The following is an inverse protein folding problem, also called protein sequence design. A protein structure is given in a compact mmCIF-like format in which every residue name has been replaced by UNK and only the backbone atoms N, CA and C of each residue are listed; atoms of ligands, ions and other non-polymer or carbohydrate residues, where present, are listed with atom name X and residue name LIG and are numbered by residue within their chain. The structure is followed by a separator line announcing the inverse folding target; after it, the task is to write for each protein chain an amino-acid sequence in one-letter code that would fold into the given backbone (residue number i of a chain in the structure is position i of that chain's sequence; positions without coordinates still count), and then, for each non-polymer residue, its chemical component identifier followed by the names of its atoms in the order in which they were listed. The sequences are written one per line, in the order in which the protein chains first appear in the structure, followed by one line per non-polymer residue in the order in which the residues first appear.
data_IF_199156696988
#
_entry.id   IF_199156696988
#
_cell.length_a   1.000
_cell.length_b   1.000
_cell.length_c   1.000
_cell.angle_alpha   90.00
_cell.angle_beta   90.00
_cell.angle_gamma   90.00
#
_symmetry.space_group_name_H-M   'P 1'
#
loop_
_entity.id
_entity.type
_entity.pdbx_description
1 polymer ?
#
# COMPACT_ATOMS: atom_id res chain seq x y z
N UNK A 1 2.54 12.99 -6.05
CA UNK A 1 3.38 14.02 -7.22
C UNK A 1 4.85 14.72 -6.77
N UNK A 2 4.43 15.69 -6.56
CA UNK A 2 5.56 16.56 -6.40
C UNK A 2 6.94 16.45 -5.86
N UNK A 3 6.93 16.17 -4.91
CA UNK A 3 8.36 15.35 -4.15
C UNK A 3 8.56 13.88 -4.96
N UNK A 4 7.84 13.69 -5.18
CA UNK A 4 8.24 12.40 -5.83
C UNK A 4 8.93 12.14 -7.15
N UNK A 5 8.45 13.71 -7.66
CA UNK A 5 9.29 14.06 -8.83
C UNK A 5 10.26 15.50 -9.25
N UNK A 6 10.66 15.59 -7.55
CA UNK A 6 11.36 16.65 -7.37
C UNK A 6 10.51 18.15 -7.56
N UNK A 7 9.53 18.37 -8.02
CA UNK A 7 9.33 19.44 -8.23
C UNK A 7 8.55 20.28 -7.11
N UNK A 8 8.80 21.50 -7.04
CA UNK A 8 8.83 22.24 -6.24
C UNK A 8 7.40 23.41 -6.69
N UNK A 9 7.50 23.90 -7.76
CA UNK A 9 6.39 24.32 -8.43
C UNK A 9 5.18 24.20 -7.96
N UNK A 10 4.39 24.96 -6.81
CA UNK A 10 3.20 24.02 -6.49
C UNK A 10 1.87 24.28 -7.85
N UNK A 11 1.85 25.34 -8.66
CA UNK A 11 1.30 25.26 -9.83
C UNK A 11 1.10 24.42 -10.98
N UNK A 12 2.61 23.65 -11.36
CA UNK A 12 2.79 22.56 -11.94
C UNK A 12 2.20 21.13 -11.37
N UNK A 13 2.54 21.01 -9.94
CA UNK A 13 2.12 20.10 -9.39
C UNK A 13 -0.09 19.89 -9.08
N UNK A 14 -0.39 20.92 -8.63
CA UNK A 14 -1.77 21.47 -8.93
C UNK A 14 -2.36 20.93 -10.31
N UNK A 15 -1.67 21.22 -11.51
CA UNK A 15 -1.67 21.03 -12.79
C UNK A 15 -2.23 19.56 -13.19
N UNK A 16 -0.75 18.96 -12.62
CA UNK A 16 -0.79 17.38 -12.50
C UNK A 16 -1.73 17.01 -12.05
N UNK A 17 -2.24 17.05 -10.77
CA UNK A 17 -3.48 16.65 -10.19
C UNK A 17 -4.97 16.92 -11.02
N UNK A 18 -4.88 18.17 -11.61
CA UNK A 18 -6.39 18.30 -12.38
C UNK A 18 -6.26 17.16 -13.20
N UNK A 19 -4.82 16.76 -14.20
CA UNK A 19 -5.06 16.30 -15.32
C UNK A 19 -4.95 14.62 -14.98
N UNK A 20 -4.79 14.18 -13.77
CA UNK A 20 -4.66 12.98 -13.08
C UNK A 20 -6.44 12.74 -13.26
N UNK A 21 -6.86 13.85 -12.20
CA UNK A 21 -8.49 13.64 -11.90
C UNK A 21 -9.20 13.88 -13.82
N UNK A 22 -8.91 14.54 -14.21
CA UNK A 22 -9.63 14.73 -15.46
C UNK A 22 -9.57 13.40 -16.24
N UNK A 23 -8.37 12.86 -16.28
CA UNK A 23 -8.32 11.81 -17.48
C UNK A 23 -8.28 10.47 -16.71
N UNK A 24 -8.72 10.37 -15.64
CA UNK A 24 -9.23 9.04 -14.52
C UNK A 24 -8.26 8.01 -14.17
N UNK A 25 -7.42 9.13 -14.03
CA UNK A 25 -6.13 8.07 -13.34
C UNK A 25 -6.29 8.19 -12.17
N UNK A 26 -5.70 7.92 -11.13
CA UNK A 26 -5.23 8.04 -10.04
C UNK A 26 -3.97 8.57 -9.74
N UNK A 27 -3.94 9.99 -8.94
CA UNK A 27 -3.32 10.69 -8.41
C UNK A 27 -1.68 10.45 -7.97
N UNK A 28 -1.98 9.44 -7.05
CA UNK A 28 -1.11 8.47 -6.59
C UNK A 28 -0.25 7.95 -7.31
N UNK A 29 -0.57 7.16 -7.67
CA UNK A 29 -0.01 5.77 -8.21
C UNK A 29 0.96 6.83 -9.85
N UNK A 30 -0.12 7.60 -10.46
CA UNK A 30 0.48 8.44 -11.76
C UNK A 30 1.88 8.96 -11.32
N UNK A 31 1.79 9.52 -9.55
CA UNK A 31 2.83 10.58 -9.42
C UNK A 31 4.22 9.45 -9.54
N UNK A 32 4.16 8.04 -8.79
CA UNK A 32 4.95 7.34 -8.54
C UNK A 32 5.70 6.95 -9.67
N UNK A 33 4.70 6.57 -10.93
CA UNK A 33 5.16 5.96 -12.62
C UNK A 33 5.46 7.22 -13.34
N UNK A 34 5.83 8.65 -12.77
CA UNK A 34 6.34 9.68 -13.23
C UNK A 34 7.79 9.54 -12.92
N UNK A 35 7.44 9.37 -11.45
CA UNK A 35 8.93 9.62 -10.77
C UNK A 35 10.27 8.24 -11.00
N UNK A 36 9.42 7.14 -11.19
CA UNK A 36 9.71 6.12 -12.23
C UNK A 36 10.52 6.52 -13.05
N UNK A 37 9.63 7.32 -14.09
CA UNK A 37 10.08 7.76 -15.58
C UNK A 37 11.35 8.49 -15.54
N UNK A 38 11.31 9.14 -14.26
CA UNK A 38 12.42 10.21 -14.53
C UNK A 38 13.46 9.64 -13.88
N UNK A 39 13.66 8.50 -12.88
CA UNK A 39 14.70 7.90 -12.71
C UNK A 39 15.61 6.94 -13.56
N UNK A 40 14.31 6.11 -14.57
CA UNK A 40 14.97 5.46 -15.37
C UNK A 40 15.59 6.23 -16.54
N UNK A 41 14.95 7.88 -16.65
CA UNK A 41 16.18 8.35 -17.42
C UNK A 41 17.37 9.23 -17.35
N UNK A 42 17.13 8.87 -15.73
CA UNK A 42 18.44 9.85 -15.12
C UNK A 42 19.72 8.46 -15.26
N UNK A 43 18.91 7.54 -15.64
CA UNK A 43 19.84 6.05 -15.54
C UNK A 43 20.25 5.70 -16.93
N UNK A 44 19.90 6.21 -17.92
CA UNK A 44 19.49 6.12 -19.22
C UNK A 44 19.22 4.86 -19.53
N UNK A 45 18.48 4.69 -19.09
CA UNK A 45 17.62 3.11 -19.42
C UNK A 45 16.04 3.42 -20.13
N UNK A 46 15.89 5.32 -20.52
CA UNK A 46 14.74 5.31 -21.35
C UNK A 46 15.89 6.65 -22.25
N UNK A 47 15.37 6.84 -23.16
CA UNK A 47 16.16 7.85 -23.98
C UNK A 47 15.35 9.28 -24.22
N UNK A 48 15.39 10.48 -24.76
CA UNK A 48 14.53 11.40 -25.06
C UNK A 48 13.99 11.25 -26.57
N UNK A 49 14.11 9.75 -27.46
CA UNK A 49 13.34 10.29 -28.39
C UNK A 49 12.35 8.64 -27.95
N UNK A 50 12.72 7.65 -26.93
CA UNK A 50 11.66 6.91 -26.66
C UNK A 50 10.59 8.02 -25.90
N UNK A 51 10.69 9.01 -25.09
CA UNK A 51 9.72 9.98 -24.57
C UNK A 51 9.37 11.09 -25.35
N UNK A 52 9.03 10.75 -26.53
CA UNK A 52 8.88 11.98 -28.14
C UNK A 52 9.21 13.12 -27.64
N UNK A 53 10.60 13.17 -27.50
CA UNK A 53 11.33 14.32 -26.37
C UNK A 53 10.97 15.38 -25.27
N UNK A 54 10.67 15.05 -24.62
CA UNK A 54 10.55 15.33 -23.15
C UNK A 54 11.86 15.15 -22.71
N UNK A 55 12.21 16.06 -22.03
CA UNK A 55 13.95 15.77 -21.40
C UNK A 55 13.07 15.39 -19.49
N UNK A 56 12.97 14.31 -18.82
CA UNK A 56 12.37 13.67 -17.96
C UNK A 56 13.31 13.71 -16.55
N UNK A 57 13.80 14.90 -16.56
CA UNK A 57 14.74 15.47 -15.58
C UNK A 57 14.14 15.61 -13.88
N UNK A 58 14.46 14.98 -13.18
CA UNK A 58 13.81 15.50 -11.77
C UNK A 58 13.43 16.96 -11.28
N UNK A 59 12.93 17.61 -10.99
CA UNK A 59 12.14 18.82 -11.20
C UNK A 59 11.38 19.97 -11.97
N UNK A 60 11.38 18.80 -12.97
CA UNK A 60 10.88 19.26 -14.67
C UNK A 60 9.40 19.36 -14.39
N UNK A 61 8.34 20.43 -14.17
CA UNK A 61 7.02 20.34 -13.32
C UNK A 61 6.20 20.02 -14.85
N UNK A 62 6.86 21.08 -16.23
CA UNK A 62 6.62 20.78 -17.56
C UNK A 62 6.45 19.44 -18.34
N UNK A 63 7.69 18.76 -17.90
CA UNK A 63 8.02 17.36 -18.64
C UNK A 63 7.02 16.27 -17.56
N UNK A 64 6.87 16.71 -16.53
CA UNK A 64 5.74 15.64 -15.30
C UNK A 64 4.66 15.77 -15.76
N UNK A 65 3.69 16.69 -16.30
CA UNK A 65 2.40 17.53 -17.27
C UNK A 65 2.53 17.03 -18.18
N UNK A 66 3.09 16.55 -18.72
CA UNK A 66 3.78 16.09 -20.40
C UNK A 66 3.09 14.89 -20.14
N UNK A 67 4.14 14.38 -19.94
CA UNK A 67 4.36 12.95 -19.26
C UNK A 67 2.93 11.73 -18.99
N UNK A 68 2.46 13.13 -17.56
CA UNK A 68 1.02 12.25 -17.66
C UNK A 68 -0.16 12.43 -18.51
N UNK A 69 0.23 13.14 -19.66
CA UNK A 69 -1.14 13.24 -20.54
C UNK A 69 -1.00 11.94 -21.96
N UNK A 70 0.65 11.92 -21.90
CA UNK A 70 1.08 10.65 -22.80
C UNK A 70 0.80 9.35 -22.30
N UNK A 71 0.85 9.20 -20.81
CA UNK A 71 0.28 7.81 -20.23
C UNK A 71 -1.35 7.93 -20.54
N UNK A 72 -1.69 8.67 -20.23
CA UNK A 72 -3.62 8.61 -19.87
C UNK A 72 -3.89 8.69 -21.71
N UNK A 73 -3.02 9.09 -22.43
CA UNK A 73 -3.14 8.44 -23.93
C UNK A 73 -2.24 7.07 -24.72
N UNK A 74 -1.61 6.79 -23.96
CA UNK A 74 -0.96 6.10 -24.43
C UNK A 74 0.61 6.23 -26.01
N UNK A 75 0.83 7.47 -25.53
CA UNK A 75 1.90 7.60 -26.47
C UNK A 75 3.11 7.68 -25.81
N UNK A 76 3.85 6.87 -27.02
CA UNK A 76 5.40 6.86 -26.78
C UNK A 76 5.80 5.62 -25.62
N UNK A 77 7.13 6.48 -24.62
CA UNK A 77 6.85 5.72 -23.34
C UNK A 77 5.32 5.38 -22.56
N UNK A 78 4.47 6.85 -22.70
CA UNK A 78 3.86 6.46 -21.83
C UNK A 78 2.83 4.91 -22.44
N UNK A 79 2.66 4.34 -23.25
CA UNK A 79 2.10 2.96 -23.41
C UNK A 79 2.56 2.54 -22.27
N UNK A 80 3.88 2.52 -21.83
CA UNK A 80 4.72 1.27 -21.35
C UNK A 80 4.40 1.92 -20.07
N UNK A 81 4.30 2.58 -19.58
CA UNK A 81 4.24 3.63 -17.98
C UNK A 81 2.47 3.30 -17.70
N UNK A 82 1.50 3.32 -18.58
CA UNK A 82 0.29 3.49 -18.69
C UNK A 82 0.01 1.80 -17.44
N UNK A 83 0.67 0.60 -17.63
CA UNK A 83 0.97 -0.83 -16.95
C UNK A 83 1.38 -0.58 -15.66
N UNK A 84 1.83 0.70 -14.99
CA UNK A 84 1.89 0.91 -14.37
C UNK A 84 3.82 0.46 -13.72
N UNK A 85 4.05 1.15 -12.28
CA UNK A 85 5.71 0.61 -12.47
C UNK A 85 6.36 -0.76 -12.53
N UNK A 86 5.68 -2.07 -11.63
CA UNK A 86 5.66 -3.22 -12.05
C UNK A 86 6.15 -3.94 -13.06
N UNK A 87 5.33 -3.60 -13.92
CA UNK A 87 4.65 -4.27 -15.32
C UNK A 87 6.38 -3.05 -16.17
N UNK A 88 5.97 -1.91 -16.41
CA UNK A 88 7.08 -1.21 -16.55
C UNK A 88 8.32 -1.30 -16.37
N UNK A 89 8.83 -2.00 -15.06
CA UNK A 89 9.83 -1.76 -15.15
C UNK A 89 10.46 -3.39 -15.88
N UNK A 90 9.52 -4.06 -15.74
CA UNK A 90 10.04 -5.84 -16.90
C UNK A 90 10.48 -5.30 -17.98
N UNK A 91 9.15 -4.17 -18.73
CA UNK A 91 9.42 -4.06 -20.21
C UNK A 91 10.64 -3.44 -20.26
N UNK A 92 10.82 -2.08 -19.32
CA UNK A 92 12.54 -1.13 -19.57
C UNK A 92 13.27 -2.57 -19.31
N UNK A 93 13.26 -3.21 -18.44
CA UNK A 93 14.35 -3.99 -17.91
C UNK A 93 15.82 -3.08 -17.14
N UNK A 94 16.86 -3.66 -17.79
CA UNK A 94 18.36 -2.69 -17.01
C UNK A 94 18.49 -2.78 -15.57
N UNK A 95 17.63 -3.87 -15.10
CA UNK A 95 17.78 -3.36 -13.30
C UNK A 95 16.60 -2.56 -12.95
N UNK A 96 15.51 -1.92 -13.63
CA UNK A 96 14.93 -1.23 -13.32
C UNK A 96 13.62 -1.41 -12.05
N UNK A 97 13.71 -2.44 -12.02
CA UNK A 97 12.79 -3.49 -10.60
C UNK A 97 13.18 -2.79 -9.28
N UNK A 98 15.06 -2.91 -8.96
CA UNK A 98 15.06 -2.42 -8.32
C UNK A 98 14.77 -1.31 -7.09
N UNK A 99 14.17 -0.17 -8.54
CA UNK A 99 13.45 0.94 -7.96
C UNK A 99 11.93 1.23 -8.52
N UNK A 100 11.27 0.09 -8.53
CA UNK A 100 10.34 0.23 -8.99
C UNK A 100 9.06 0.51 -7.58
N UNK A 101 8.92 1.04 -7.45
CA UNK A 101 8.18 0.83 -5.82
C UNK A 101 6.87 0.65 -5.80
N UNK A 102 6.17 -0.34 -5.90
CA UNK A 102 5.23 -1.03 -5.66
C UNK A 102 4.99 -1.93 -4.74
N UNK A 103 3.98 -2.69 -4.54
CA UNK A 103 3.72 -3.53 -3.16
C UNK A 103 2.75 -4.38 -4.05
N UNK A 104 2.53 -5.71 -4.68
CA UNK A 104 1.64 -6.50 -4.78
C UNK A 104 1.11 -5.42 -5.80
N UNK A 105 1.70 -4.83 -6.98
CA UNK A 105 1.53 -4.28 -8.32
C UNK A 105 1.06 -2.74 -8.36
N UNK A 106 0.90 -2.44 -7.24
CA UNK A 106 -0.01 -1.35 -6.75
C UNK A 106 1.42 -0.04 -6.40
N UNK A 107 1.40 1.20 -6.81
CA UNK A 107 2.39 1.81 -6.50
C UNK A 107 2.42 2.50 -4.94
N UNK A 108 3.31 2.26 -4.44
CA UNK A 108 3.08 3.12 -3.18
C UNK A 108 3.54 4.28 -2.91
N UNK A 109 1.93 5.02 -1.58
CA UNK A 109 2.44 6.39 -1.15
C UNK A 109 3.63 7.22 -1.06
N UNK A 110 3.94 7.95 -0.78
CA UNK A 110 5.32 8.73 -0.71
C UNK A 110 5.51 8.78 0.86
N UNK A 111 5.15 7.83 1.08
CA UNK A 111 6.02 7.27 2.93
C UNK A 111 7.42 6.80 2.78
N UNK A 112 7.97 7.26 3.39
CA UNK A 112 9.36 6.60 3.27
C UNK A 112 9.63 5.33 4.60
N UNK A 113 9.09 4.27 4.38
CA UNK A 113 8.94 3.26 5.51
C UNK A 113 10.39 2.67 5.82
N UNK A 114 11.35 2.74 5.12
CA UNK A 114 13.07 2.45 5.90
C UNK A 114 13.10 2.94 7.13
N UNK A 115 12.51 4.08 7.34
CA UNK A 115 12.30 4.33 9.11
C UNK A 115 10.85 4.29 9.54
N UNK A 116 10.01 3.65 9.00
CA UNK A 116 8.87 3.19 9.69
C UNK A 116 8.15 1.84 9.65
N UNK A 117 8.73 0.92 10.75
CA UNK A 117 8.60 -0.37 10.88
C UNK A 117 7.07 -0.28 10.84
N UNK A 118 6.41 0.26 11.52
CA UNK A 118 4.89 -0.47 11.70
C UNK A 118 4.12 -0.14 9.85
N UNK A 119 3.98 0.89 9.55
CA UNK A 119 4.01 1.10 8.33
C UNK A 119 4.40 0.13 7.37
N UNK A 120 5.66 -0.47 7.14
CA UNK A 120 6.43 -1.27 6.40
C UNK A 120 5.66 -2.59 6.70
N UNK A 121 5.48 -2.85 7.81
CA UNK A 121 4.28 -4.43 7.93
C UNK A 121 3.17 -3.66 7.45
N UNK A 122 2.25 -2.99 7.92
CA UNK A 122 0.61 -2.37 6.99
C UNK A 122 0.92 -2.63 5.34
N UNK A 123 1.72 -2.35 5.19
CA UNK A 123 2.34 -2.23 3.27
C UNK A 123 2.33 -3.60 3.02
N UNK A 124 3.25 -4.34 4.06
CA UNK A 124 3.36 -5.63 2.88
C UNK A 124 2.38 -6.46 3.12
N UNK A 125 1.43 -6.45 4.12
CA UNK A 125 0.50 -7.23 4.40
C UNK A 125 -1.13 -7.02 3.73
N UNK A 126 -0.66 -5.65 3.18
CA UNK A 126 -1.87 -4.75 2.86
C UNK A 126 -2.43 -5.58 1.51
N UNK A 127 -4.08 -5.91 1.90
CA UNK A 127 -4.72 -6.75 0.75
C UNK A 127 -4.62 -6.10 -0.49
N UNK A 128 -4.84 -5.22 -0.61
CA UNK A 128 -4.96 -4.29 -1.84
C UNK A 128 -3.15 -4.05 -2.76
N UNK A 129 -2.28 -4.02 -1.77
CA UNK A 129 -0.49 -3.77 -2.02
C UNK A 129 -0.39 -2.38 -1.81
N UNK A 130 0.13 -1.41 -2.30
CA UNK A 130 0.97 -0.28 -2.03
C UNK A 130 -0.04 0.80 -1.32
N UNK A 131 -0.82 0.76 -0.62
CA UNK A 131 -2.20 1.79 -0.51
C UNK A 131 -2.37 1.73 1.23
N UNK A 132 -1.79 3.01 2.00
CA UNK A 132 -1.86 3.04 3.19
C UNK A 132 -3.48 3.25 3.50
N UNK A 133 -4.26 3.64 2.99
CA UNK A 133 -5.55 3.18 3.28
C UNK A 133 -6.47 1.94 3.70
N UNK A 134 -5.36 1.04 3.88
CA UNK A 134 -5.69 0.20 4.07
C UNK A 134 -5.75 -0.80 5.17
N UNK A 135 -4.21 0.26 5.91
CA UNK A 135 -3.93 0.06 7.44
C UNK A 135 -4.13 0.95 8.32
N UNK A 136 -3.29 2.13 7.83
CA UNK A 136 -3.10 3.48 8.57
C UNK A 136 -2.43 3.95 9.48
N UNK A 137 -1.36 2.36 9.54
CA UNK A 137 -0.75 2.35 10.49
C UNK A 137 0.95 3.01 10.76
N UNK A 138 1.10 3.66 9.60
CA UNK A 138 1.65 4.95 9.85
C UNK A 138 2.18 5.45 11.03
N UNK A 139 0.54 5.99 11.88
CA UNK A 139 0.14 6.60 12.86
C UNK A 139 0.97 6.20 13.78
N UNK A 140 1.37 4.80 14.32
CA UNK A 140 1.96 5.05 15.69
C UNK A 140 2.98 5.36 15.29
N UNK A 141 3.91 4.61 14.08
CA UNK A 141 5.37 5.65 13.81
C UNK A 141 5.67 6.85 13.88
N UNK A 142 4.41 7.35 13.75
CA UNK A 142 4.64 9.29 13.41
C UNK A 142 4.47 9.89 14.79
N UNK A 143 3.35 9.39 15.63
CA UNK A 143 3.26 10.10 16.85
C UNK A 143 4.03 9.57 17.92
N UNK A 144 4.70 8.33 17.87
CA UNK A 144 6.00 8.12 18.83
C UNK A 144 5.41 7.28 20.02
N UNK A 145 4.26 6.80 19.45
CA UNK A 145 3.76 5.45 20.40
C UNK A 145 4.80 4.37 19.82
N UNK A 146 5.61 4.04 19.66
CA UNK A 146 6.12 2.63 19.43
C UNK A 146 7.39 3.56 18.98
N UNK A 147 8.91 2.42 18.96
CA UNK A 147 10.24 3.00 18.21
C UNK A 147 10.06 2.91 17.19
N UNK A 148 9.65 3.64 16.09
CA UNK A 148 9.66 3.88 14.39
C UNK A 148 10.57 2.87 13.69
N UNK A 149 12.17 2.83 14.66
CA UNK A 149 13.46 2.04 14.04
C UNK A 149 13.35 0.91 14.48
N UNK A 150 12.50 0.10 15.00
CA UNK A 150 12.88 -1.08 15.84
C UNK A 150 11.32 -1.96 15.09
N UNK A 151 12.28 -3.07 14.52
CA UNK A 151 11.19 -4.20 14.48
C UNK A 151 10.48 -5.16 15.50
N UNK A 152 9.47 -5.00 16.57
CA UNK A 152 9.11 -6.06 17.09
C UNK A 152 8.11 -6.55 17.29
N UNK A 153 7.66 -7.84 17.64
CA UNK A 153 6.53 -8.44 17.11
C UNK A 153 5.34 -7.82 17.71
N UNK A 154 4.65 -6.90 18.27
CA UNK A 154 3.76 -5.98 18.84
C UNK A 154 3.43 -5.41 17.88
N UNK A 155 4.04 -5.08 16.55
CA UNK A 155 3.48 -4.76 15.74
C UNK A 155 2.36 -5.36 14.88
N UNK A 156 2.73 -6.73 14.38
CA UNK A 156 1.61 -7.42 14.24
C UNK A 156 0.04 -7.42 14.90
N UNK A 157 0.11 -7.14 15.97
CA UNK A 157 -1.60 -6.39 16.42
C UNK A 157 -1.66 -5.11 16.31
N UNK A 158 -0.98 -4.47 16.41
CA UNK A 158 -1.16 -3.15 16.01
C UNK A 158 -1.69 -2.74 15.00
N UNK A 159 -0.92 -3.18 13.54
CA UNK A 159 -1.40 -3.22 12.13
C UNK A 159 -2.62 -4.44 11.95
N UNK A 160 -2.96 -5.30 12.54
CA UNK A 160 -3.97 -6.09 12.10
C UNK A 160 -5.69 -5.55 13.05
N UNK A 161 -5.24 -4.67 14.01
CA UNK A 161 -6.71 -3.84 14.53
C UNK A 161 -6.48 -2.62 13.82
N UNK A 162 -5.85 -1.79 13.48
CA UNK A 162 -6.11 -1.01 12.21
C UNK A 162 -6.91 -1.09 11.32
N UNK A 163 -6.17 -2.39 10.51
CA UNK A 163 -6.73 -2.59 9.04
C UNK A 163 -8.67 -2.91 9.32
N UNK A 164 -8.77 -3.96 10.75
CA UNK A 164 -10.56 -4.64 10.77
C UNK A 164 -10.85 -2.89 11.32
N UNK A 165 -10.55 -1.66 12.28
CA UNK A 165 -10.72 -0.67 11.97
C UNK A 165 -10.93 0.17 10.71
N UNK A 166 -9.99 -0.16 9.71
CA UNK A 166 -10.37 0.51 8.53
C UNK A 166 -11.08 -0.03 7.16
N UNK A 167 -11.56 -1.75 7.70
CA UNK A 167 -12.62 -2.10 7.06
C UNK A 167 -13.80 -1.63 7.76
N UNK A 168 -14.01 -1.38 8.79
CA UNK A 168 -15.45 -0.88 9.08
C UNK A 168 -15.54 0.85 8.46
N UNK A 169 -14.51 1.56 8.95
CA UNK A 169 -14.58 3.18 7.62
C UNK A 169 -14.82 3.05 6.53
N UNK A 170 -14.36 1.77 5.98
CA UNK A 170 -14.49 1.83 4.58
C UNK A 170 -16.48 1.25 4.04
N UNK A 171 -16.43 0.03 4.93
CA UNK A 171 -18.46 0.18 5.09
C UNK A 171 -18.76 0.90 5.09
N UNK A 172 -18.45 2.10 5.84
CA UNK A 172 -19.75 3.21 6.24
C UNK A 172 -19.41 4.37 4.91
N UNK A 173 -18.36 4.06 4.12
CA UNK A 173 -17.81 5.10 3.07
C UNK A 173 -17.36 6.53 3.91
N UNK A 174 -16.73 6.22 5.14
CA UNK A 174 -16.21 7.16 6.25
C UNK A 174 -14.89 7.58 5.29
N UNK A 175 -14.86 9.18 5.47
CA UNK A 175 -13.65 9.60 4.94
C UNK A 175 -12.55 9.15 6.01
N UNK A 176 -11.02 8.71 5.30
CA UNK A 176 -10.06 8.55 6.92
C UNK A 176 -9.87 9.59 7.40
N UNK A 177 -9.46 10.59 7.18
CA UNK A 177 -9.39 11.68 7.37
C UNK A 177 -10.19 11.90 8.88
N UNK A 178 -11.63 11.49 9.35
CA UNK A 178 -12.33 11.51 10.46
C UNK A 178 -11.88 10.73 11.24
N UNK A 179 -10.93 9.78 11.16
CA UNK A 179 -10.77 8.95 11.88
C UNK A 179 -10.01 9.13 13.46
N UNK A 180 -9.79 10.34 13.58
CA UNK A 180 -9.52 10.98 14.50
C UNK A 180 -10.49 11.54 15.59
N UNK A 181 -11.76 11.94 14.99
CA UNK A 181 -12.84 12.27 15.55
C UNK A 181 -13.49 10.78 16.94
N UNK A 182 -13.05 10.05 16.19
CA UNK A 182 -13.60 8.45 17.15
C UNK A 182 -12.98 8.49 18.17
N UNK A 183 -13.49 8.22 19.48
CA UNK A 183 -12.66 7.87 20.23
C UNK A 183 -12.69 6.47 21.07
N UNK A 184 -13.92 5.74 21.14
CA UNK A 184 -14.29 4.70 20.95
C UNK A 184 -14.97 4.15 19.21
N UNK A 185 -14.00 3.85 18.47
CA UNK A 185 -14.42 3.86 17.34
C UNK A 185 -15.39 2.64 16.90
N UNK A 186 -15.55 1.97 17.60
CA UNK A 186 -16.26 0.17 17.43
C UNK A 186 -17.47 0.84 18.55
N UNK A 187 -17.54 1.65 19.53
CA UNK A 187 -18.51 1.44 19.72
C UNK A 187 -19.32 2.73 19.31
N UNK A 188 -18.73 3.71 18.79
CA UNK A 188 -19.63 4.70 18.19
C UNK A 188 -19.96 4.34 17.17
N UNK A 189 -19.72 3.69 16.03
CA UNK A 189 -19.80 2.91 15.10
C UNK A 189 -20.98 2.33 14.97
N UNK A 190 -20.77 1.40 15.74
CA UNK A 190 -22.00 0.73 16.27
C UNK A 190 -23.26 1.17 16.63
N UNK A 191 -23.42 2.54 17.41
CA UNK A 191 -24.23 2.71 17.49
C UNK A 191 -25.04 3.31 16.94
N UNK A 192 -24.00 3.89 16.13
CA UNK A 192 -24.42 5.14 14.45
C UNK A 192 -25.52 3.70 13.67
N UNK A 193 -23.98 2.83 13.54
CA UNK A 193 -25.09 1.60 12.62
C UNK A 193 -26.42 1.29 12.99
N UNK A 194 -26.64 1.06 14.30
CA UNK A 194 -28.05 0.76 14.83
C UNK A 194 -29.05 2.09 14.79
N UNK A 195 -28.50 3.16 14.74
CA UNK A 195 -29.29 3.98 14.62
C UNK A 195 -30.09 4.49 13.01
N UNK A 196 -28.88 4.07 12.51
CA UNK A 196 -29.18 4.60 11.05
C UNK A 196 -29.87 3.24 10.25
N UNK A 197 -29.83 1.99 10.73
CA UNK A 197 -30.55 0.83 10.23
C UNK A 197 -31.53 0.42 10.81
N UNK A 198 -31.53 0.96 11.91
CA UNK A 198 -32.93 -0.34 13.20
C UNK A 198 -32.25 -1.50 13.32
N UNK A 199 -30.68 -1.86 12.79
CA UNK A 199 -30.41 -3.42 13.54
C UNK A 199 -29.75 -3.15 14.18
N UNK A 200 -29.85 -3.99 15.60
CA UNK A 200 -28.81 -3.87 16.82
C UNK A 200 -27.49 -4.25 16.74
N UNK A 201 -26.86 -3.32 16.82
CA UNK A 201 -25.03 -3.52 16.92
C UNK A 201 -24.11 -2.99 18.26
N UNK A 202 -23.42 -4.07 18.71
CA UNK A 202 -22.45 -4.06 19.42
C UNK A 202 -21.04 -4.10 18.82
N UNK A 203 -20.61 -3.26 19.86
CA UNK A 203 -18.54 -3.14 19.39
C UNK A 203 -18.22 -4.26 19.46
N UNK A 204 -18.49 -5.43 19.89
CA UNK A 204 -17.81 -6.77 19.29
C UNK A 204 -18.35 -7.41 18.18
N UNK A 205 -19.49 -6.83 17.91
CA UNK A 205 -19.67 -7.58 16.67
C UNK A 205 -19.11 -6.63 15.53
N UNK A 206 -19.26 -5.22 15.76
CA UNK A 206 -18.73 -4.82 14.99
C UNK A 206 -16.96 -4.61 14.85
N UNK A 207 -16.16 -5.01 15.79
CA UNK A 207 -14.97 -5.49 15.75
C UNK A 207 -14.73 -6.76 14.96
N UNK A 208 -15.78 -8.24 15.57
CA UNK A 208 -15.24 -8.89 14.34
C UNK A 208 -15.81 -8.79 12.94
N UNK A 209 -16.72 -8.08 12.33
CA UNK A 209 -17.34 -7.70 11.08
C UNK A 209 -15.56 -7.15 10.26
N UNK A 210 -14.96 -5.99 11.07
CA UNK A 210 -13.72 -5.74 10.14
C UNK A 210 -12.91 -7.00 9.87
N UNK A 211 -12.67 -8.33 11.36
CA UNK A 211 -11.92 -9.05 11.40
C UNK A 211 -12.23 -9.68 10.14
N UNK A 212 -13.80 -10.13 9.74
CA UNK A 212 -14.16 -10.92 8.89
C UNK A 212 -13.47 -10.77 8.07
N UNK A 213 -13.82 -9.53 7.26
CA UNK A 213 -13.65 -8.35 6.15
C UNK A 213 -12.36 -8.29 5.67
N UNK A 214 -10.97 -8.52 6.39
CA UNK A 214 -10.15 -8.58 6.70
C UNK A 214 -9.44 -10.25 5.75
N UNK A 215 -9.99 -11.34 6.44
CA UNK A 215 -10.50 -12.75 6.19
C UNK A 215 -10.20 -12.89 5.27
N UNK A 216 -11.41 -12.38 4.69
CA UNK A 216 -12.53 -12.79 3.45
C UNK A 216 -11.33 -12.58 2.42
N UNK A 217 -10.62 -10.91 2.56
CA UNK A 217 -10.09 -10.54 1.10
C UNK A 217 -8.66 -11.12 1.37
N UNK A 218 -8.06 -11.98 2.55
CA UNK A 218 -7.10 -12.47 2.40
C UNK A 218 -7.24 -13.94 1.81
N UNK A 219 -8.82 -14.85 1.52
CA UNK A 219 -8.90 -15.67 1.47
C UNK A 219 -9.11 -15.34 -0.53
N UNK A 220 -9.94 -14.32 -0.96
CA UNK A 220 -9.47 -14.14 -2.12
C UNK A 220 -8.30 -13.59 -2.83
N UNK A 221 -7.39 -12.92 -1.93
CA UNK A 221 -5.85 -13.39 -2.42
C UNK A 221 -5.65 -14.33 -2.57
N UNK A 222 -5.37 -15.07 -1.58
CA UNK A 222 -5.06 -16.98 -1.34
C UNK A 222 -5.68 -17.42 -3.17
N UNK A 223 -6.95 -17.30 -3.56
CA UNK A 223 -7.35 -18.08 -4.24
C UNK A 223 -6.86 -17.40 -6.11
N UNK A 224 -6.53 -16.08 -5.58
CA UNK A 224 -6.14 -15.61 -7.00
C UNK A 224 -4.07 -15.59 -6.99
N UNK A 225 -4.14 -16.95 -6.15
CA UNK A 225 -2.56 -17.00 -5.81
C UNK A 225 -1.41 -16.07 -5.36
N UNK A 226 -1.71 -15.06 -4.33
CA UNK A 226 -0.95 -14.50 -3.78
C UNK A 226 -0.59 -15.50 -2.15
N UNK A 227 1.01 -15.57 -2.19
CA UNK A 227 1.12 -16.58 -0.97
C UNK A 227 1.97 -15.43 0.27
N UNK A 228 2.88 -15.65 1.18
CA UNK A 228 3.25 -15.62 2.01
C UNK A 228 4.79 -14.40 1.40
N UNK A 229 5.35 -14.94 0.16
CA UNK A 229 6.35 -14.12 -0.59
C UNK A 229 5.81 -13.19 -1.51
N UNK A 230 4.38 -12.71 -1.46
CA UNK A 230 3.99 -11.73 -1.90
C UNK A 230 3.50 -10.51 -0.61
N UNK A 231 3.54 -11.03 0.43
CA UNK A 231 3.56 -9.80 1.97
C UNK A 231 5.57 -9.40 1.98
N UNK A 232 5.36 -8.80 1.03
CA UNK A 232 7.24 -8.31 1.06
C UNK A 232 7.29 -6.46 0.40
N UNK A 233 8.11 -6.31 0.23
CA UNK A 233 8.43 -4.82 0.33
C UNK A 233 9.02 -4.63 -1.15
N UNK A 234 9.27 -3.27 -1.61
CA UNK A 234 9.90 -3.08 -2.80
C UNK A 234 11.74 -3.11 -2.64
N UNK A 235 12.26 -3.90 -3.14
CA UNK A 235 13.86 -4.02 -3.67
C UNK A 235 14.46 -2.99 -2.62
N UNK A 236 14.27 -1.50 -3.04
CA UNK A 236 14.94 -0.14 -2.46
C UNK A 236 14.41 0.03 -0.86
N UNK A 237 13.24 -0.44 -0.30
CA UNK A 237 13.27 -0.56 0.99
C UNK A 237 13.82 -1.34 2.09
N UNK A 238 14.54 -3.09 1.37
CA UNK A 238 15.04 -3.67 1.85
C UNK A 238 16.18 -3.65 1.28
N UNK A 239 16.83 -3.04 0.70
CA UNK A 239 18.35 -2.92 0.37
C UNK A 239 18.68 -1.60 0.21
N UNK A 240 18.58 -0.61 0.12
CA UNK A 240 19.29 0.75 0.17
C UNK A 240 18.92 1.46 1.65
N UNK A 241 19.88 1.39 2.89
CA UNK A 241 19.36 2.75 3.64
C UNK A 241 19.35 3.95 3.02
N UNK A 242 18.77 4.76 3.82
CA UNK A 242 18.44 5.92 3.81
C UNK A 242 19.69 6.67 3.48
N UNK A 243 19.96 7.54 2.55
CA UNK A 243 21.62 8.18 2.69
C UNK A 243 21.35 9.64 3.42
N UNK A 244 20.61 9.96 3.91
CA UNK A 244 20.84 11.11 4.82
C UNK A 244 19.37 11.71 5.71
N UNK A 245 19.31 12.70 6.27
CA UNK A 245 18.13 13.06 7.36
C UNK A 245 18.15 12.43 8.73
N UNK A 246 17.07 12.28 9.17
CA UNK A 246 17.20 11.50 10.79
C UNK A 246 16.82 10.16 10.73
N UNK A 247 16.28 9.81 9.43
CA UNK A 247 16.38 8.21 8.87
C UNK A 247 17.70 7.50 8.72
N UNK A 248 18.30 8.46 8.74
CA UNK A 248 19.78 7.51 7.88
C UNK A 248 20.45 6.52 8.46
N UNK A 249 20.82 5.50 7.42
CA UNK A 249 21.03 3.96 8.02
C UNK A 249 19.92 2.99 7.61
N UNK A 250 18.83 3.50 7.94
CA UNK A 250 17.62 2.96 8.02
C UNK A 250 17.00 2.31 6.94
N UNK A 251 16.93 1.04 6.93
CA UNK A 251 15.60 0.15 5.76
C UNK A 251 15.39 -1.13 6.76
N UNK A 252 14.75 -2.36 5.81
CA UNK A 252 13.96 -3.05 6.50
C UNK A 252 14.43 -4.64 6.14
N UNK A 253 15.65 -5.14 6.74
CA UNK A 253 15.93 -6.07 6.81
C UNK A 253 14.87 -7.32 6.43
N UNK A 254 15.19 -8.78 5.84
CA UNK A 254 14.59 -9.71 5.66
C UNK A 254 14.04 -10.11 7.11
N UNK A 255 14.78 -10.19 7.99
CA UNK A 255 14.86 -11.12 9.51
C UNK A 255 13.68 -10.20 10.01
N UNK A 256 13.87 -8.73 10.13
CA UNK A 256 12.91 -7.85 10.82
C UNK A 256 11.01 -7.77 10.03
N UNK A 257 11.63 -8.16 8.80
CA UNK A 257 10.34 -8.32 8.60
C UNK A 257 9.66 -9.58 8.42
N UNK A 258 10.43 -10.74 8.59
CA UNK A 258 9.56 -12.21 8.79
C UNK A 258 9.30 -12.31 10.12
N UNK A 259 10.02 -11.40 11.51
CA UNK A 259 9.66 -11.00 12.36
C UNK A 259 8.03 -10.70 12.77
N UNK A 260 7.87 -9.78 11.90
CA UNK A 260 6.84 -8.93 11.97
C UNK A 260 5.36 -9.65 11.57
N UNK A 261 5.70 -10.16 10.46
CA UNK A 261 5.18 -10.88 9.66
C UNK A 261 4.76 -12.14 10.15
N UNK A 262 5.40 -13.15 10.92
CA UNK A 262 5.02 -14.22 12.12
C UNK A 262 3.80 -13.52 12.77
N UNK A 263 4.42 -12.47 13.60
CA UNK A 263 3.94 -12.07 14.89
C UNK A 263 2.24 -11.08 14.11
N UNK A 264 2.41 -11.37 13.32
CA UNK A 264 0.84 -10.66 12.47
C UNK A 264 -0.25 -11.76 12.02
N UNK A 265 0.48 -13.18 11.08
CA UNK A 265 -0.07 -14.05 11.11
C UNK A 265 -0.47 -14.71 12.40
N UNK A 266 -0.26 -15.16 13.47
CA UNK A 266 -0.52 -14.92 14.59
C UNK A 266 -1.46 -14.60 15.25
N UNK A 267 -1.45 -13.01 15.29
CA UNK A 267 -2.51 -12.41 15.69
C UNK A 267 -3.53 -12.70 15.27
N UNK A 268 -3.63 -12.83 13.47
CA UNK A 268 -4.82 -13.13 12.71
C UNK A 268 -4.93 -14.46 12.93
N UNK A 269 -5.14 -15.73 13.41
CA UNK A 269 -5.27 -16.93 13.57
C UNK A 269 -4.67 -17.26 12.42
N UNK A 270 -4.04 -17.18 11.73
CA UNK A 270 -3.14 -17.76 10.48
C UNK A 270 -1.84 -18.73 10.71
N UNK A 271 -1.66 -19.61 9.69
CA UNK A 271 -0.58 -20.35 9.70
C UNK A 271 0.64 -19.47 9.27
N UNK A 272 2.10 -19.98 9.51
CA UNK A 272 3.10 -19.84 8.92
C UNK A 272 3.16 -19.22 7.53
N UNK A 273 2.38 -19.52 6.60
CA UNK A 273 1.89 -19.18 5.19
C UNK A 273 0.80 -17.91 5.23
N UNK A 274 0.49 -17.62 6.09
CA UNK A 274 -0.57 -16.46 5.94
C UNK A 274 -1.47 -17.08 5.47
N UNK A 275 -2.45 -18.33 5.77
CA UNK A 275 -3.33 -19.05 5.57
C UNK A 275 -4.51 -19.11 6.88
N UNK A 276 -5.15 -18.78 6.89
CA UNK A 276 -6.19 -18.60 7.85
C UNK A 276 -7.15 -19.89 8.19
N UNK A 277 -6.40 -20.25 9.90
CA UNK A 277 -6.66 -21.64 9.92
C UNK A 277 -8.58 -21.68 10.31
N UNK A 278 -8.79 -22.90 9.52
CA UNK A 278 -10.41 -23.59 9.64
C UNK A 278 -11.32 -23.26 11.16
N UNK A 279 -10.68 -23.27 12.05
CA UNK A 279 -10.74 -22.59 13.18
C UNK A 279 -11.69 -21.20 13.33
N UNK A 280 -10.32 -20.50 12.85
CA UNK A 280 -10.50 -18.80 12.42
C UNK A 280 -12.06 -18.84 11.16
N UNK A 281 -11.73 -19.49 10.51
CA UNK A 281 -12.78 -19.29 9.33
C UNK A 281 -14.26 -19.76 10.11
N UNK A 282 -14.73 -20.85 10.77
CA UNK A 282 -15.68 -21.17 11.98
C UNK A 282 -15.87 -19.48 13.00
N UNK A 283 -15.50 -19.52 13.53
CA UNK A 283 -15.17 -18.10 14.37
C UNK A 283 -16.00 -17.42 13.44
N UNK A 284 -15.41 -16.83 12.47
CA UNK A 284 -15.90 -15.79 10.97
C UNK A 284 -16.83 -16.09 10.51
N UNK A 285 -17.70 -17.18 10.37
CA UNK A 285 -18.60 -17.66 10.22
C UNK A 285 -18.09 -17.93 7.98
N UNK A 286 -17.04 -18.03 7.68
CA UNK A 286 -16.31 -18.11 6.61
C UNK A 286 -16.45 -19.69 6.23
N UNK A 287 -16.92 -21.02 6.73
CA UNK A 287 -16.77 -22.39 6.34
C UNK A 287 -16.83 -22.35 4.86
N UNK A 288 -17.82 -21.88 4.34
CA UNK A 288 -18.23 -21.94 2.82
C UNK A 288 -17.15 -21.56 2.22
N UNK A 289 -16.13 -20.98 2.96
CA UNK A 289 -15.01 -20.90 2.11
C UNK A 289 -13.32 -21.66 1.95
N UNK A 290 -13.46 -22.67 2.97
CA UNK A 290 -12.85 -23.65 3.55
C UNK A 290 -11.98 -24.39 2.30
N UNK A 291 -12.99 -24.62 0.88
CA UNK A 291 -11.93 -25.30 0.06
C UNK A 291 -10.71 -24.35 -0.97
N UNK A 292 -11.21 -23.12 -0.48
CA UNK A 292 -9.49 -22.12 -0.85
C UNK A 292 -8.28 -23.04 -0.11
N UNK A 293 -8.75 -22.65 1.15
CA UNK A 293 -7.10 -22.81 1.90
C UNK A 293 -6.58 -24.58 2.24
N UNK A 294 -8.38 -25.70 1.81
CA UNK A 294 -7.89 -27.21 1.93
C UNK A 294 -7.42 -27.46 0.21
N UNK A 295 -7.61 -26.82 -0.63
CA UNK A 295 -7.37 -27.16 -2.13
C UNK A 295 -5.81 -26.78 -2.15
N UNK A 296 -5.08 -26.32 -1.60
CA UNK A 296 -3.53 -25.95 -2.42
C UNK A 296 -3.67 -25.31 -3.41
N UNK A 297 -2.93 -24.21 -3.85
CA UNK A 297 -2.80 -23.41 -5.13
C UNK A 297 -2.83 -24.51 -6.16
N UNK A 298 -3.71 -24.79 -6.87
CA UNK A 298 -3.96 -26.06 -7.94
C UNK A 298 -3.01 -25.17 -9.33
#
# INVERSE_FOLDING_TARGET
MGPNCGVDDPNAVIKGIELANTLGMDAISIGVVVGFAMECYEKGLITKEQTGGLELNFGNGSAMNALIKKIALREDIGDVLAEGCKIAAEKIGGGSEKFANHIKGLEMTGYEIRGLKTAALGYAVSRRGGDHQRHGSYSHDLKGTVDRYKAEPGRGALVMNDEDLYCILDSFIICKFTRGVWQGPYEELAEVYSLVTGIPMTADQMKKTGERISNLARLLNIREGLTRADDTLPYRAMHEPIPAGVSKGSYVTQAELDLMLDAYYEARGWDNQGVPGLAKLEELGLLDYASIVEGGAA
#
